data_IF_903347731425
#
_entry.id   IF_903347731425
#
_cell.length_a   1.000
_cell.length_b   1.000
_cell.length_c   1.000
_cell.angle_alpha   90.00
_cell.angle_beta   90.00
_cell.angle_gamma   90.00
#
_symmetry.space_group_name_H-M   'P 1'
#
loop_
_entity.id
_entity.type
_entity.pdbx_description
1 polymer ?
#
# COMPACT_ATOMS: atom_id res chain seq x y z
N UNK A 1 13.99 13.82 45.24
CA UNK A 1 14.85 15.27 45.85
C UNK A 1 14.87 16.14 44.82
N UNK A 2 14.56 17.39 44.64
CA UNK A 2 13.66 18.44 45.42
C UNK A 2 12.57 19.13 44.47
N UNK A 3 11.63 19.13 45.08
CA UNK A 3 10.56 19.74 44.25
C UNK A 3 10.38 21.06 44.81
N UNK A 4 10.93 22.18 44.24
CA UNK A 4 9.81 23.33 44.79
C UNK A 4 8.99 24.43 43.59
N UNK A 5 7.72 24.55 44.59
CA UNK A 5 6.41 25.19 44.34
C UNK A 5 6.48 26.37 44.38
N UNK A 6 5.84 27.63 43.82
CA UNK A 6 5.82 29.10 44.12
C UNK A 6 4.57 29.11 43.13
N UNK A 7 4.13 29.82 44.05
CA UNK A 7 2.62 30.55 43.72
C UNK A 7 2.26 31.95 44.70
N UNK A 8 1.77 33.04 43.38
CA UNK A 8 1.50 33.82 44.22
C UNK A 8 1.89 35.56 44.17
N UNK A 9 1.12 36.00 42.96
CA UNK A 9 0.75 37.26 42.99
C UNK A 9 -0.44 38.16 41.98
N UNK A 10 -0.88 38.63 42.27
CA UNK A 10 -2.71 39.18 41.43
C UNK A 10 -2.27 40.62 40.48
N UNK A 11 -3.41 40.21 39.44
CA UNK A 11 -4.06 40.91 38.63
C UNK A 11 -3.07 41.79 37.39
N UNK A 12 -3.78 41.23 36.22
CA UNK A 12 -3.63 42.13 35.38
C UNK A 12 -4.93 41.81 34.26
N UNK A 13 -6.18 42.10 34.16
CA UNK A 13 -7.11 41.36 33.30
C UNK A 13 -6.86 41.84 32.13
N UNK A 14 -6.30 40.59 31.10
CA UNK A 14 -6.22 40.90 29.52
C UNK A 14 -6.62 39.95 29.05
N UNK A 15 -8.21 40.08 27.97
CA UNK A 15 -8.23 39.41 27.15
C UNK A 15 -7.71 39.41 26.13
N UNK A 16 -6.25 38.21 26.43
CA UNK A 16 -5.46 37.81 24.82
C UNK A 16 -6.19 36.68 24.26
N UNK A 17 -6.76 36.24 23.43
CA UNK A 17 -7.28 35.52 22.28
C UNK A 17 -6.53 34.27 22.84
N UNK A 18 -7.58 32.99 23.09
CA UNK A 18 -7.41 31.62 22.90
C UNK A 18 -6.81 31.38 21.83
N UNK A 19 -5.04 31.82 21.34
CA UNK A 19 -3.97 30.64 20.94
C UNK A 19 -5.16 29.63 20.53
N UNK A 20 -6.47 28.96 19.73
CA UNK A 20 -6.24 27.58 19.93
C UNK A 20 -5.39 26.83 19.36
N UNK A 21 -4.48 26.23 20.42
CA UNK A 21 -3.26 25.33 20.46
C UNK A 21 -3.87 24.39 19.66
N UNK A 22 -3.28 24.06 18.19
CA UNK A 22 -3.86 23.36 17.21
C UNK A 22 -3.03 21.89 17.89
N UNK A 23 -3.17 21.37 18.88
CA UNK A 23 -2.55 20.11 19.44
C UNK A 23 -3.58 19.53 19.30
N UNK A 24 -3.40 18.41 19.21
CA UNK A 24 -3.72 17.12 18.79
C UNK A 24 -3.71 16.23 20.33
N UNK A 25 -4.97 15.94 20.71
CA UNK A 25 -5.27 15.32 22.19
C UNK A 25 -4.54 13.80 22.71
N UNK A 26 -3.64 13.13 21.21
CA UNK A 26 -2.91 12.13 20.98
C UNK A 26 -1.67 12.32 20.98
N UNK A 27 -0.96 11.72 22.50
CA UNK A 27 0.86 12.35 22.40
C UNK A 27 1.62 11.36 21.15
N UNK A 28 1.16 10.40 20.70
CA UNK A 28 1.84 10.01 18.90
C UNK A 28 1.71 11.01 18.20
N UNK A 29 0.67 11.87 18.15
CA UNK A 29 0.23 12.18 16.78
C UNK A 29 1.14 14.06 17.38
N UNK A 30 0.98 14.30 18.83
CA UNK A 30 2.02 15.52 18.98
C UNK A 30 3.40 15.35 18.88
N UNK A 31 4.37 13.93 19.37
CA UNK A 31 5.43 13.71 18.52
C UNK A 31 5.96 13.63 17.50
N UNK A 32 4.93 13.85 16.62
CA UNK A 32 4.97 13.34 15.06
C UNK A 32 4.74 14.60 13.92
N UNK A 33 3.56 15.39 14.53
CA UNK A 33 3.35 16.71 13.43
C UNK A 33 4.06 17.96 14.26
N UNK A 34 4.81 18.60 13.52
CA UNK A 34 5.00 20.03 14.20
C UNK A 34 3.90 20.83 14.32
N UNK A 35 3.58 21.82 15.28
CA UNK A 35 2.59 22.81 15.57
C UNK A 35 2.57 24.00 14.62
N UNK A 36 3.84 24.04 13.45
CA UNK A 36 3.99 25.13 12.95
C UNK A 36 3.99 24.92 11.34
N UNK A 37 3.52 25.29 10.69
CA UNK A 37 3.30 25.34 9.12
C UNK A 37 4.16 26.79 8.77
N UNK A 38 4.96 26.50 7.11
CA UNK A 38 5.15 28.04 6.99
C UNK A 38 4.58 28.21 5.39
N UNK A 39 3.36 28.85 5.24
CA UNK A 39 2.44 28.91 4.64
C UNK A 39 3.37 29.49 3.00
N UNK A 40 4.26 29.54 3.20
CA UNK A 40 5.32 30.49 2.04
C UNK A 40 5.89 30.27 1.13
N UNK A 41 5.73 28.50 1.58
CA UNK A 41 6.27 27.62 0.47
C UNK A 41 5.45 27.25 -0.39
N UNK A 42 6.15 27.19 -1.75
CA UNK A 42 4.87 26.35 -3.01
C UNK A 42 4.91 25.62 -3.34
N UNK A 43 3.69 25.08 -3.35
CA UNK A 43 3.53 23.47 -3.46
C UNK A 43 3.63 22.92 -4.58
N UNK A 44 2.33 23.44 -5.76
CA UNK A 44 1.58 23.46 -7.00
C UNK A 44 3.23 23.98 -7.92
N UNK A 45 3.95 23.18 -8.03
CA UNK A 45 4.80 24.02 -8.85
C UNK A 45 5.01 23.18 -10.45
N UNK A 46 5.45 23.49 -11.41
CA UNK A 46 5.64 22.79 -13.16
C UNK A 46 6.11 21.35 -12.64
N UNK A 47 6.92 21.25 -11.85
CA UNK A 47 7.52 19.52 -11.37
C UNK A 47 6.73 18.60 -10.54
N UNK A 48 5.97 19.53 -10.04
CA UNK A 48 5.16 18.66 -9.63
C UNK A 48 3.90 17.94 -10.23
N UNK A 49 3.72 19.31 -10.78
CA UNK A 49 2.20 18.40 -12.07
C UNK A 49 3.09 17.77 -13.23
N UNK A 50 4.61 17.66 -13.40
CA UNK A 50 4.50 16.50 -14.32
C UNK A 50 5.33 15.23 -13.57
N UNK A 51 6.07 15.33 -12.87
CA UNK A 51 6.74 14.26 -12.40
C UNK A 51 5.50 13.14 -11.62
N UNK A 52 4.44 13.70 -11.00
CA UNK A 52 4.23 13.15 -10.25
C UNK A 52 2.77 12.39 -10.84
N UNK A 53 2.39 12.95 -12.12
CA UNK A 53 1.24 11.98 -12.88
C UNK A 53 2.08 11.01 -13.89
N UNK A 54 3.70 11.23 -13.80
CA UNK A 54 4.49 10.26 -15.01
C UNK A 54 4.99 9.39 -14.45
N UNK A 55 5.28 9.75 -12.65
CA UNK A 55 5.39 8.53 -11.38
C UNK A 55 4.10 7.51 -11.72
N UNK A 56 3.22 8.73 -11.77
CA UNK A 56 1.88 7.39 -10.99
C UNK A 56 1.38 6.61 -12.56
N UNK A 57 1.85 6.96 -13.37
CA UNK A 57 1.14 6.01 -14.93
C UNK A 57 2.49 5.11 -15.00
N UNK A 58 3.32 5.12 -14.34
CA UNK A 58 4.69 4.13 -14.55
C UNK A 58 4.09 3.15 -13.55
N UNK A 59 4.20 3.61 -12.50
CA UNK A 59 3.94 2.79 -10.88
C UNK A 59 2.74 2.27 -11.30
N UNK A 60 1.40 2.29 -11.95
CA UNK A 60 0.27 1.83 -12.51
C UNK A 60 0.39 0.65 -13.23
N UNK A 61 1.22 0.91 -14.19
CA UNK A 61 1.30 0.15 -15.06
C UNK A 61 2.60 -1.32 -14.36
N UNK A 62 3.51 -0.85 -13.55
CA UNK A 62 4.29 -1.84 -13.09
C UNK A 62 3.38 -2.48 -11.94
N UNK A 63 2.40 -2.21 -11.03
CA UNK A 63 1.86 -2.75 -9.96
C UNK A 63 0.80 -3.54 -10.76
N UNK A 64 -0.11 -2.94 -11.92
CA UNK A 64 -0.94 -3.82 -12.49
C UNK A 64 -0.29 -4.86 -13.36
N UNK A 65 0.81 -4.92 -13.88
CA UNK A 65 2.27 -6.36 -14.63
C UNK A 65 2.42 -7.42 -13.05
N UNK A 66 2.58 -6.37 -11.99
CA UNK A 66 3.14 -7.65 -11.22
C UNK A 66 2.25 -8.27 -10.24
N UNK A 67 0.41 -7.39 -10.05
CA UNK A 67 -0.36 -8.74 -9.46
C UNK A 67 -1.04 -9.61 -10.49
N UNK A 68 -0.65 -9.78 -12.15
CA UNK A 68 -0.81 -10.89 -12.67
C UNK A 68 -0.02 -12.02 -12.14
N UNK A 69 1.33 -12.01 -11.35
CA UNK A 69 2.12 -13.09 -11.29
C UNK A 69 1.81 -14.20 -10.19
N UNK A 70 1.95 -15.07 -10.13
CA UNK A 70 1.14 -16.08 -9.59
C UNK A 70 1.93 -15.91 -7.54
N UNK A 71 3.33 -15.18 -7.76
CA UNK A 71 4.32 -14.69 -6.20
C UNK A 71 3.89 -13.15 -6.22
N UNK A 72 2.62 -12.92 -5.89
CA UNK A 72 2.98 -10.85 -6.46
C UNK A 72 3.76 -10.28 -6.16
N UNK A 73 3.88 -9.51 -6.52
CA UNK A 73 5.22 -8.55 -6.24
C UNK A 73 4.43 -7.11 -5.75
N UNK A 74 4.47 -6.87 -3.89
CA UNK A 74 3.98 -5.36 -3.99
C UNK A 74 5.07 -4.22 -3.85
N UNK A 75 4.54 -3.11 -4.39
CA UNK A 75 5.89 -2.15 -4.15
C UNK A 75 5.79 -1.29 -3.10
N UNK A 76 6.53 -0.71 -2.33
CA UNK A 76 6.43 -0.22 -0.94
C UNK A 76 6.41 1.16 -1.38
N UNK A 77 5.32 1.91 -0.83
CA UNK A 77 5.02 3.60 -0.47
C UNK A 77 6.39 4.14 -0.65
N UNK A 78 6.98 3.18 1.07
CA UNK A 78 8.40 3.96 1.56
C UNK A 78 9.87 3.95 -0.09
N UNK A 79 9.73 3.31 -0.63
CA UNK A 79 10.82 3.13 -1.59
C UNK A 79 10.26 4.09 -2.50
N UNK A 80 9.04 4.36 -2.95
CA UNK A 80 8.66 5.25 -3.76
C UNK A 80 9.08 6.86 -3.61
N UNK A 81 8.97 7.19 -2.17
CA UNK A 81 9.28 8.45 -1.72
C UNK A 81 10.90 8.92 -1.89
N UNK A 82 11.63 7.52 -1.47
CA UNK A 82 12.98 7.85 -1.64
C UNK A 82 13.49 7.64 -3.16
N UNK A 83 13.13 7.40 -3.84
CA UNK A 83 12.84 7.91 -5.64
C UNK A 83 12.59 9.25 -5.80
N UNK A 84 11.35 9.09 -5.29
CA UNK A 84 10.93 10.92 -5.60
C UNK A 84 11.56 11.77 -5.21
N UNK A 85 12.86 11.86 -4.04
CA UNK A 85 13.97 12.68 -3.52
C UNK A 85 14.80 12.72 -4.78
N UNK A 86 15.31 11.60 -4.86
CA UNK A 86 16.45 11.27 -6.14
C UNK A 86 16.22 12.40 -6.89
N UNK A 87 14.49 12.13 -7.78
CA UNK A 87 14.41 12.72 -8.93
C UNK A 87 14.13 13.92 -8.83
N UNK A 88 13.32 14.13 -7.94
CA UNK A 88 12.88 15.85 -7.44
C UNK A 88 14.39 16.60 -7.56
N UNK A 89 15.22 16.06 -6.70
CA UNK A 89 16.71 16.77 -7.03
C UNK A 89 17.64 17.10 -8.19
N UNK A 90 17.41 15.94 -8.62
CA UNK A 90 17.47 15.91 -10.16
C UNK A 90 16.98 16.83 -10.90
N UNK A 91 15.83 16.56 -11.25
CA UNK A 91 14.80 17.48 -11.70
C UNK A 91 14.98 19.49 -11.28
N UNK A 92 15.34 19.36 -10.37
CA UNK A 92 15.45 20.99 -9.44
C UNK A 92 16.70 21.60 -9.93
N UNK A 93 17.99 20.39 -10.58
CA UNK A 93 18.85 20.87 -10.85
C UNK A 93 18.89 21.04 -12.33
N UNK A 94 18.25 20.11 -13.08
CA UNK A 94 18.01 20.22 -14.68
C UNK A 94 17.70 21.45 -15.21
N UNK A 95 15.86 21.73 -14.50
CA UNK A 95 15.53 22.89 -15.08
C UNK A 95 15.61 24.38 -14.40
N UNK A 96 15.81 24.96 -15.55
CA UNK A 96 16.29 26.63 -15.80
C UNK A 96 15.18 27.46 -15.14
N UNK A 97 16.13 27.88 -14.16
CA UNK A 97 15.40 28.56 -12.99
C UNK A 97 15.05 30.44 -13.47
N UNK A 98 15.55 30.14 -14.77
CA UNK A 98 15.17 31.70 -15.85
C UNK A 98 13.78 31.65 -15.84
N UNK A 99 12.85 33.01 -15.06
CA UNK A 99 11.56 32.98 -16.13
C UNK A 99 11.30 33.36 -17.43
N UNK A 100 10.67 32.41 -17.88
CA UNK A 100 10.41 32.17 -19.64
C UNK A 100 9.12 33.16 -19.41
N UNK A 101 8.85 34.21 -20.43
CA UNK A 101 7.78 35.09 -20.59
C UNK A 101 7.39 34.11 -22.09
N UNK A 102 5.73 33.41 -21.75
CA UNK A 102 4.97 32.81 -22.77
C UNK A 102 5.08 33.84 -23.80
N UNK A 103 5.58 33.00 -25.00
CA UNK A 103 4.98 33.98 -26.27
C UNK A 103 3.11 33.77 -26.50
N UNK A 104 3.22 35.08 -26.36
CA UNK A 104 1.22 35.74 -26.56
C UNK A 104 0.54 35.58 -25.27
N UNK A 105 1.57 36.29 -23.95
CA UNK A 105 0.82 36.41 -22.89
C UNK A 105 1.78 37.47 -21.90
N UNK A 106 1.41 38.15 -20.90
CA UNK A 106 2.26 39.10 -20.46
C UNK A 106 2.49 38.43 -18.90
N UNK A 107 2.43 36.77 -18.78
CA UNK A 107 2.50 36.19 -17.73
C UNK A 107 4.12 35.48 -17.72
N UNK A 108 4.91 35.70 -16.76
CA UNK A 108 5.85 35.39 -16.64
C UNK A 108 6.10 33.81 -15.82
N UNK A 109 6.25 32.78 -16.82
CA UNK A 109 6.42 31.71 -15.91
C UNK A 109 7.50 31.06 -15.66
N UNK A 110 8.08 30.50 -14.43
CA UNK A 110 9.29 30.14 -14.05
C UNK A 110 8.83 28.67 -13.82
N UNK A 111 9.98 28.09 -14.40
CA UNK A 111 9.98 26.17 -14.35
C UNK A 111 10.02 25.70 -13.05
N UNK A 112 11.38 26.39 -12.64
CA UNK A 112 11.22 26.29 -11.11
C UNK A 112 11.74 27.41 -10.16
N UNK A 113 10.88 27.98 -9.91
CA UNK A 113 10.68 28.80 -9.08
C UNK A 113 11.31 28.68 -7.46
N UNK A 114 11.06 27.57 -7.31
CA UNK A 114 11.97 27.82 -5.67
C UNK A 114 12.76 25.91 -5.38
N UNK A 115 13.50 25.65 -4.65
CA UNK A 115 14.06 24.93 -4.24
C UNK A 115 13.45 23.60 -4.08
N UNK A 116 13.80 22.57 -4.24
CA UNK A 116 12.64 21.26 -4.15
C UNK A 116 12.20 21.75 -2.69
N UNK A 117 11.22 21.49 -2.44
CA UNK A 117 10.60 21.81 -0.78
C UNK A 117 9.61 20.50 -0.25
N UNK A 118 9.30 20.80 0.71
CA UNK A 118 8.86 19.57 1.91
C UNK A 118 7.99 19.47 1.26
N UNK A 119 6.85 20.50 1.06
CA UNK A 119 5.43 20.37 0.71
C UNK A 119 5.20 19.73 -0.92
N UNK A 120 5.97 20.18 -1.93
CA UNK A 120 6.54 19.65 -2.89
C UNK A 120 6.48 17.71 -2.78
N UNK A 121 7.52 17.64 -2.46
CA UNK A 121 8.07 15.94 -2.09
C UNK A 121 6.40 15.37 -1.81
N UNK A 122 5.86 16.03 -0.73
CA UNK A 122 4.51 15.48 -0.23
C UNK A 122 3.38 15.41 -1.49
N UNK A 123 3.23 16.42 -1.86
CA UNK A 123 2.65 16.67 -3.11
C UNK A 123 2.60 15.37 -4.05
N UNK A 124 3.80 15.19 -4.39
CA UNK A 124 4.45 14.41 -5.42
C UNK A 124 4.73 12.89 -5.77
N UNK A 125 4.45 12.96 -4.29
CA UNK A 125 4.56 11.02 -3.44
C UNK A 125 2.94 10.92 -3.38
N UNK A 126 1.97 11.63 -3.08
CA UNK A 126 0.75 11.41 -3.19
C UNK A 126 0.14 11.55 -4.02
N UNK A 127 0.89 11.92 -5.50
CA UNK A 127 -0.09 11.16 -6.59
C UNK A 127 1.19 10.01 -7.30
N UNK A 128 1.80 10.03 -7.05
CA UNK A 128 2.72 8.51 -7.22
C UNK A 128 2.26 7.34 -6.78
N UNK A 129 1.74 8.18 -5.21
CA UNK A 129 1.21 6.60 -4.35
C UNK A 129 -0.48 6.06 -4.79
N UNK A 130 -0.53 6.60 -5.87
CA UNK A 130 -1.91 6.79 -6.17
C UNK A 130 -2.01 5.54 -7.09
N UNK A 131 -0.98 5.31 -7.93
CA UNK A 131 -0.41 4.39 -8.74
C UNK A 131 0.22 3.01 -7.94
N UNK A 132 -0.13 3.31 -7.05
CA UNK A 132 -0.01 1.65 -6.25
C UNK A 132 -0.76 0.63 -6.12
N UNK A 133 -2.43 1.43 -6.50
CA UNK A 133 -3.34 0.53 -6.17
C UNK A 133 -3.97 0.49 -8.06
N UNK A 134 -4.22 -1.01 -7.42
CA UNK A 134 -5.10 -1.39 -8.87
C UNK A 134 -6.60 -0.92 -8.38
N UNK A 135 -7.33 -0.23 -9.30
CA UNK A 135 -8.81 -0.47 -9.24
C UNK A 135 -9.43 -2.07 -9.32
N UNK A 136 -10.25 -2.15 -8.26
CA UNK A 136 -11.66 -3.49 -8.70
C UNK A 136 -12.07 -3.35 -9.53
N UNK A 137 -12.30 -2.63 -10.23
CA UNK A 137 -12.98 -2.87 -11.64
C UNK A 137 -11.63 -4.12 -12.79
N UNK A 138 -10.63 -3.77 -12.65
CA UNK A 138 -9.44 -3.99 -13.76
C UNK A 138 -9.34 -5.90 -12.58
N UNK A 139 -9.87 -6.40 -11.48
CA UNK A 139 -9.92 -7.73 -11.17
C UNK A 139 -10.78 -8.17 -12.04
N UNK A 140 -12.12 -7.50 -12.52
CA UNK A 140 -13.24 -8.18 -12.74
C UNK A 140 -13.25 -8.44 -14.50
N UNK A 141 -12.73 -7.56 -14.92
CA UNK A 141 -12.82 -7.39 -16.67
C UNK A 141 -11.42 -8.24 -17.02
N UNK A 142 -10.40 -9.02 -16.37
CA UNK A 142 -9.83 -10.09 -16.63
C UNK A 142 -10.50 -11.31 -16.73
N UNK A 143 -10.67 -11.78 -15.53
CA UNK A 143 -12.08 -12.75 -15.31
C UNK A 143 -13.19 -12.53 -16.20
N UNK A 144 -13.64 -11.49 -16.78
CA UNK A 144 -14.87 -11.50 -18.10
C UNK A 144 -14.14 -12.16 -19.15
N UNK A 145 -12.60 -11.66 -19.23
CA UNK A 145 -12.23 -12.01 -20.66
C UNK A 145 -11.42 -13.71 -20.61
N UNK A 146 -11.01 -13.91 -19.32
CA UNK A 146 -10.64 -15.91 -19.34
C UNK A 146 -11.75 -16.65 -19.24
N UNK A 147 -12.65 -16.32 -18.19
CA UNK A 147 -13.70 -17.24 -18.24
C UNK A 147 -14.72 -16.86 -18.85
N UNK A 148 -15.39 -15.92 -19.01
CA UNK A 148 -16.37 -15.86 -20.60
C UNK A 148 -15.87 -15.67 -21.50
N UNK A 149 -14.88 -14.96 -21.86
CA UNK A 149 -14.45 -15.16 -23.47
C UNK A 149 -15.06 -13.74 -23.87
N UNK A 150 -15.08 -12.73 -23.42
CA UNK A 150 -15.95 -11.35 -23.57
C UNK A 150 -15.22 -10.24 -23.36
N UNK A 151 -14.60 -9.82 -24.55
CA UNK A 151 -13.90 -8.45 -25.21
C UNK A 151 -15.22 -7.35 -24.39
N UNK A 152 -14.78 -6.19 -23.61
CA UNK A 152 -15.11 -4.94 -23.50
C UNK A 152 -14.47 -4.52 -24.43
N UNK A 153 -14.94 -2.96 -25.18
CA UNK A 153 -14.30 -2.10 -25.69
C UNK A 153 -13.55 -1.44 -24.69
N UNK A 154 -12.70 -0.87 -24.63
CA UNK A 154 -11.19 -0.18 -24.50
C UNK A 154 -12.18 1.55 -23.61
N UNK A 155 -13.39 2.07 -24.35
CA UNK A 155 -14.10 2.91 -23.87
C UNK A 155 -15.36 2.66 -22.82
N UNK A 156 -15.92 1.28 -22.73
CA UNK A 156 -16.38 0.95 -21.73
C UNK A 156 -15.40 0.40 -20.55
N UNK A 157 -14.66 -0.07 -20.91
CA UNK A 157 -13.72 -0.92 -19.66
C UNK A 157 -13.56 1.13 -18.66
N UNK A 158 -12.81 2.10 -19.25
CA UNK A 158 -12.88 3.19 -18.85
C UNK A 158 -13.41 4.01 -18.49
N UNK A 159 -15.04 3.81 -18.82
CA UNK A 159 -15.38 4.80 -18.21
C UNK A 159 -16.34 3.65 -17.16
N UNK A 160 -16.28 2.29 -16.92
CA UNK A 160 -16.77 1.04 -16.16
C UNK A 160 -15.38 1.63 -14.80
N UNK A 161 -14.22 1.70 -15.35
CA UNK A 161 -13.06 1.95 -14.24
C UNK A 161 -12.88 2.88 -13.60
N UNK A 162 -13.60 3.89 -14.09
CA UNK A 162 -14.06 5.75 -13.40
C UNK A 162 -15.14 5.93 -12.91
N UNK A 163 -16.33 5.06 -13.21
CA UNK A 163 -17.86 5.18 -12.22
C UNK A 163 -17.01 4.67 -10.55
N UNK A 164 -16.69 3.49 -10.87
CA UNK A 164 -16.44 2.80 -9.64
C UNK A 164 -15.18 3.89 -8.64
N UNK A 165 -14.50 4.25 -9.30
CA UNK A 165 -13.33 5.57 -8.40
C UNK A 165 -13.93 6.45 -7.80
N UNK A 166 -14.52 7.74 -8.91
CA UNK A 166 -15.86 8.35 -8.39
C UNK A 166 -16.63 8.07 -7.41
N UNK A 167 -17.32 6.95 -7.19
CA UNK A 167 -18.18 6.80 -6.68
C UNK A 167 -17.92 6.45 -4.97
N UNK A 168 -16.20 5.95 -5.04
CA UNK A 168 -15.94 6.01 -3.81
C UNK A 168 -15.40 7.40 -3.29
N UNK A 169 -15.02 8.73 -4.70
CA UNK A 169 -14.35 9.73 -3.56
C UNK A 169 -15.44 10.27 -3.42
N UNK A 170 -17.24 10.30 -3.95
CA UNK A 170 -18.12 10.75 -3.73
C UNK A 170 -18.86 10.24 -1.97
N UNK A 171 -18.54 9.14 -1.73
CA UNK A 171 -19.04 8.58 -0.45
C UNK A 171 -17.82 9.27 0.81
N UNK A 172 -16.56 9.47 0.41
CA UNK A 172 -15.37 10.00 1.50
C UNK A 172 -16.02 11.26 1.33
N UNK A 173 -16.26 12.31 0.78
CA UNK A 173 -16.44 13.53 1.07
C UNK A 173 -17.74 13.64 1.80
N UNK A 174 -18.73 12.95 1.72
CA UNK A 174 -20.03 12.79 2.66
C UNK A 174 -19.09 12.47 3.78
N UNK A 175 -18.76 11.81 3.48
CA UNK A 175 -17.85 11.38 5.32
C UNK A 175 -16.94 12.00 5.83
N UNK A 176 -16.34 12.61 5.29
CA UNK A 176 -15.11 13.93 5.98
C UNK A 176 -15.47 14.28 6.74
N UNK A 177 -16.66 14.64 7.55
CA UNK A 177 -16.46 15.13 8.98
C UNK A 177 -16.38 14.00 9.51
N UNK A 178 -16.73 12.83 9.69
CA UNK A 178 -16.59 11.99 10.38
C UNK A 178 -14.86 11.41 9.94
N UNK A 179 -14.64 11.56 8.73
CA UNK A 179 -13.63 10.48 8.70
C UNK A 179 -11.87 11.74 8.67
N UNK A 180 -12.23 12.61 8.44
CA UNK A 180 -11.04 13.86 8.60
C UNK A 180 -11.51 14.92 9.89
N UNK A 181 -12.15 15.16 10.43
CA UNK A 181 -12.51 16.44 11.00
C UNK A 181 -12.85 15.73 12.70
N UNK A 182 -12.81 14.14 12.85
CA UNK A 182 -12.99 14.02 14.36
C UNK A 182 -11.81 13.88 14.84
N UNK A 183 -11.42 14.08 16.05
CA UNK A 183 -9.66 14.05 16.85
C UNK A 183 -10.02 12.32 17.01
N UNK A 184 -10.78 11.51 17.67
CA UNK A 184 -11.06 10.71 17.94
C UNK A 184 -11.29 9.25 17.76
N UNK A 185 -11.35 10.07 15.91
CA UNK A 185 -11.27 8.24 15.34
C UNK A 185 -9.88 8.30 14.88
N UNK A 186 -9.09 7.42 15.81
CA UNK A 186 -7.68 6.78 15.79
C UNK A 186 -7.54 6.83 14.44
N UNK A 187 -6.22 7.52 13.53
CA UNK A 187 -6.09 6.87 12.43
C UNK A 187 -5.41 5.03 11.71
N UNK A 188 -5.47 4.21 13.20
CA UNK A 188 -5.62 3.54 13.55
C UNK A 188 -6.49 2.18 12.23
N UNK A 189 -7.36 2.53 12.09
CA UNK A 189 -7.95 1.93 10.75
C UNK A 189 -8.54 2.05 9.68
N UNK A 190 -7.73 3.16 9.48
CA UNK A 190 -7.53 4.00 7.78
C UNK A 190 -6.41 3.64 7.37
N UNK A 191 -5.81 2.40 7.00
CA UNK A 191 -4.48 2.17 6.14
C UNK A 191 -3.86 3.80 5.34
N UNK A 192 -4.67 4.76 4.86
CA UNK A 192 -4.25 5.70 4.41
C UNK A 192 -3.90 6.92 5.11
N UNK A 193 -4.23 7.37 6.38
CA UNK A 193 -4.06 8.11 7.17
C UNK A 193 -2.71 8.08 7.74
N UNK A 194 -2.14 6.65 8.46
CA UNK A 194 -1.32 6.54 8.82
C UNK A 194 0.02 6.13 7.91
N UNK A 195 -0.38 6.25 6.83
CA UNK A 195 0.78 6.10 5.17
C UNK A 195 1.24 7.79 5.53
N UNK A 196 0.35 8.47 5.53
CA UNK A 196 0.31 9.50 5.13
C UNK A 196 1.02 10.42 6.48
N UNK A 197 0.78 10.22 7.47
CA UNK A 197 1.89 10.83 8.14
C UNK A 197 3.16 10.01 8.64
N UNK A 198 3.31 8.72 8.42
CA UNK A 198 4.69 8.18 8.36
C UNK A 198 5.47 8.48 7.03
N UNK A 199 4.51 8.90 6.02
CA UNK A 199 5.19 9.54 5.00
C UNK A 199 5.80 11.14 5.04
N UNK A 200 5.09 11.87 5.68
CA UNK A 200 5.31 13.37 5.90
C UNK A 200 6.49 13.27 7.01
N UNK A 201 6.66 12.36 8.02
CA UNK A 201 7.88 12.34 9.10
C UNK A 201 8.84 11.79 8.22
N UNK A 202 9.10 10.98 7.18
CA UNK A 202 9.83 10.35 6.70
C UNK A 202 9.98 10.98 5.86
N UNK A 203 9.69 11.94 5.01
CA UNK A 203 9.97 13.10 4.30
C UNK A 203 10.69 14.40 4.66
N UNK A 204 10.40 14.42 5.92
CA UNK A 204 11.27 15.48 7.40
C UNK A 204 12.19 14.88 7.15
N UNK A 205 12.43 13.66 7.78
CA UNK A 205 13.69 13.13 8.00
C UNK A 205 14.50 13.59 6.73
N UNK A 206 14.33 13.34 5.84
CA UNK A 206 15.05 13.27 3.93
C UNK A 206 15.88 14.78 3.80
N UNK A 207 14.98 15.79 4.50
CA UNK A 207 14.81 17.09 4.20
C UNK A 207 16.00 17.64 5.12
N UNK A 208 16.16 16.93 6.42
CA UNK A 208 16.85 17.53 7.80
C UNK A 208 17.98 17.62 6.94
N UNK A 209 19.41 18.25 7.31
CA UNK A 209 20.52 17.96 7.17
C UNK A 209 21.25 17.30 7.96
N UNK A 210 21.43 16.13 7.31
CA UNK A 210 22.31 14.71 8.20
C UNK A 210 23.74 15.19 9.27
N UNK A 211 23.64 15.71 10.47
CA UNK A 211 25.15 15.79 10.86
C UNK A 211 25.84 14.61 10.88
N UNK A 212 26.89 14.27 10.06
CA UNK A 212 27.51 13.28 9.87
C UNK A 212 28.31 12.91 11.07
N UNK A 213 28.37 11.99 11.92
CA UNK A 213 29.31 11.35 12.59
C UNK A 213 30.44 10.74 12.09
N UNK A 214 31.30 10.96 12.16
CA UNK A 214 32.98 10.34 11.69
C UNK A 214 32.89 8.39 11.27
N UNK A 215 31.77 7.68 11.83
CA UNK A 215 31.76 6.60 12.00
C UNK A 215 30.47 5.86 11.00
N UNK A 216 29.18 6.62 11.12
CA UNK A 216 28.01 6.21 10.74
C UNK A 216 27.79 6.44 8.66
N UNK A 217 27.14 5.47 8.38
CA UNK A 217 26.85 5.57 7.29
C UNK A 217 25.52 6.47 7.09
N UNK A 218 25.38 7.17 6.16
CA UNK A 218 24.46 8.31 6.15
C UNK A 218 22.93 7.47 5.71
N UNK A 219 21.77 7.80 5.87
CA UNK A 219 20.47 7.00 5.84
C UNK A 219 20.26 7.04 4.40
N UNK A 220 21.03 7.59 3.21
CA UNK A 220 20.97 7.60 1.90
C UNK A 220 21.87 6.24 1.18
N UNK A 221 22.92 6.52 2.14
CA UNK A 221 24.05 5.13 1.76
C UNK A 221 23.68 3.78 2.08
N UNK A 222 22.77 3.68 3.72
CA UNK A 222 22.41 2.89 3.91
C UNK A 222 21.28 2.13 3.16
N UNK A 223 20.46 3.08 2.57
CA UNK A 223 19.09 2.84 1.34
C UNK A 223 19.74 2.53 0.21
N UNK A 224 20.97 2.89 0.06
CA UNK A 224 21.52 2.26 -1.26
C UNK A 224 22.04 1.11 -1.41
N UNK A 225 22.57 0.86 -0.40
CA UNK A 225 23.34 -0.69 -0.06
C UNK A 225 22.00 -1.57 -0.12
N UNK A 226 21.10 -1.43 0.97
CA UNK A 226 19.93 -2.04 1.40
C UNK A 226 19.06 -2.32 -0.06
N UNK A 227 19.02 -1.45 -1.14
CA UNK A 227 17.88 -1.54 -2.00
C UNK A 227 19.44 -2.86 -3.13
N UNK A 228 20.23 -1.92 -3.36
CA UNK A 228 21.11 -3.31 -4.13
C UNK A 228 21.11 -4.41 -3.47
N UNK A 229 21.16 -4.38 -2.37
CA UNK A 229 21.44 -5.93 -1.67
C UNK A 229 20.44 -6.83 -1.66
N UNK A 230 19.20 -6.14 -1.42
CA UNK A 230 17.77 -6.65 -1.51
C UNK A 230 17.73 -6.87 -3.18
N UNK A 231 17.83 -5.91 -3.69
CA UNK A 231 17.05 -6.50 -5.66
C UNK A 231 18.67 -7.79 -6.03
N UNK A 232 19.80 -7.71 -5.36
CA UNK A 232 20.94 -9.05 -5.84
C UNK A 232 19.77 -10.34 -5.08
N UNK A 233 19.49 -10.27 -3.93
CA UNK A 233 19.06 -11.44 -3.03
C UNK A 233 17.53 -12.01 -3.78
N UNK A 234 16.88 -10.63 -4.44
CA UNK A 234 15.36 -11.33 -4.98
C UNK A 234 15.88 -11.97 -6.06
N UNK A 235 17.09 -11.94 -6.81
CA UNK A 235 17.15 -12.83 -8.15
C UNK A 235 17.25 -14.21 -7.75
N UNK A 236 17.59 -14.54 -6.45
CA UNK A 236 17.82 -15.69 -5.77
C UNK A 236 16.79 -16.85 -5.85
N UNK A 237 15.63 -16.04 -4.94
CA UNK A 237 14.38 -16.69 -5.21
C UNK A 237 13.26 -17.04 -6.34
N UNK A 238 13.62 -15.75 -6.96
CA UNK A 238 13.01 -15.43 -8.55
C UNK A 238 13.84 -16.00 -9.39
N UNK A 239 14.59 -16.46 -9.83
CA UNK A 239 15.62 -16.72 -10.70
C UNK A 239 16.20 -18.48 -10.66
N UNK A 240 17.13 -18.69 -9.31
CA UNK A 240 17.91 -19.56 -9.76
C UNK A 240 16.71 -20.63 -8.36
N UNK A 241 15.97 -20.63 -7.35
CA UNK A 241 16.05 -21.02 -6.74
C UNK A 241 14.40 -21.06 -5.79
N UNK A 242 12.98 -21.23 -6.94
CA UNK A 242 12.05 -21.16 -7.12
C UNK A 242 11.10 -21.73 -5.42
N UNK A 243 11.87 -22.84 -5.28
CA UNK A 243 11.64 -23.38 -4.20
C UNK A 243 11.79 -22.78 -2.57
N UNK A 244 12.64 -21.83 -2.58
CA UNK A 244 12.64 -20.56 -0.91
C UNK A 244 11.42 -19.84 -0.99
N UNK A 245 10.55 -19.95 -2.02
CA UNK A 245 9.24 -18.97 -1.45
C UNK A 245 8.42 -20.04 -0.74
N UNK A 246 8.66 -21.11 -0.72
CA UNK A 246 7.48 -22.06 -0.17
C UNK A 246 8.46 -23.35 0.53
N UNK A 247 9.35 -23.24 1.76
CA UNK A 247 10.09 -24.82 2.33
C UNK A 247 8.97 -25.32 3.46
N UNK A 248 8.04 -26.56 2.46
CA UNK A 248 7.15 -27.05 3.08
C UNK A 248 7.81 -28.60 4.36
N UNK A 249 8.54 -28.32 5.59
CA UNK A 249 9.22 -29.00 6.18
C UNK A 249 8.52 -29.99 6.68
N UNK A 250 6.84 -30.24 6.89
CA UNK A 250 6.27 -31.26 7.07
C UNK A 250 6.33 -31.93 5.75
N UNK A 251 6.20 -31.44 5.08
CA UNK A 251 6.03 -32.49 3.30
C UNK A 251 7.31 -33.32 3.13
N UNK A 252 8.35 -32.72 3.40
CA UNK A 252 9.89 -33.11 3.24
C UNK A 252 9.61 -35.28 4.34
N UNK A 253 9.18 -34.88 5.25
CA UNK A 253 9.43 -35.86 6.57
C UNK A 253 8.28 -36.37 5.72
N UNK A 254 6.96 -36.22 5.48
CA UNK A 254 5.79 -37.20 5.66
C UNK A 254 5.62 -36.72 3.66
N UNK A 255 6.39 -37.42 2.77
CA UNK A 255 5.86 -37.74 1.59
C UNK A 255 4.83 -38.53 1.21
N UNK A 256 4.43 -39.36 1.52
CA UNK A 256 3.45 -40.48 1.47
C UNK A 256 2.12 -40.09 2.02
N UNK A 257 2.08 -39.37 2.85
CA UNK A 257 0.62 -39.51 3.28
C UNK A 257 -0.04 -37.72 3.07
N UNK A 258 -1.02 -37.84 2.31
CA UNK A 258 -2.27 -37.33 1.89
C UNK A 258 -2.77 -36.00 3.13
N UNK A 259 -2.82 -36.45 3.94
CA UNK A 259 -3.26 -35.57 5.15
C UNK A 259 -1.59 -34.58 5.50
N UNK A 260 -0.82 -35.33 6.09
CA UNK A 260 0.43 -34.42 5.76
C UNK A 260 0.93 -33.08 5.31
N UNK A 261 0.08 -33.91 3.73
CA UNK A 261 0.54 -32.85 2.11
C UNK A 261 -0.40 -31.78 2.59
N UNK A 262 -1.77 -31.92 2.64
CA UNK A 262 -2.71 -31.02 3.29
C UNK A 262 -2.00 -29.92 4.76
N UNK A 263 -1.86 -30.52 5.52
CA UNK A 263 -1.04 -30.05 6.54
C UNK A 263 -0.08 -28.68 6.18
N UNK A 264 0.78 -29.54 5.51
CA UNK A 264 2.06 -28.96 5.43
C UNK A 264 2.71 -28.11 4.25
N UNK A 265 1.78 -28.20 2.93
CA UNK A 265 1.57 -28.05 1.62
C UNK A 265 1.58 -26.15 2.26
N UNK A 266 2.89 -25.31 1.62
CA UNK A 266 2.86 -23.78 1.76
C UNK A 266 1.87 -23.20 0.19
N UNK A 267 1.46 -24.08 -0.23
CA UNK A 267 0.78 -23.48 -1.57
C UNK A 267 -0.60 -23.52 -1.43
N UNK A 268 -1.14 -25.11 -1.40
CA UNK A 268 -2.37 -26.15 -1.60
C UNK A 268 -2.70 -26.37 -0.34
N UNK A 269 -2.42 -26.14 1.01
CA UNK A 269 -2.37 -26.36 2.23
C UNK A 269 -2.67 -25.74 3.52
N UNK A 270 -2.58 -25.51 4.66
CA UNK A 270 -2.93 -25.31 5.90
C UNK A 270 -1.09 -24.83 5.91
N UNK A 271 -0.31 -25.19 5.51
CA UNK A 271 1.16 -24.02 5.35
C UNK A 271 1.47 -24.40 7.32
N UNK A 272 1.35 -25.59 7.74
CA UNK A 272 2.08 -25.47 9.02
C UNK A 272 3.50 -26.20 8.91
N UNK A 273 4.68 -24.98 9.24
CA UNK A 273 5.92 -25.88 9.39
C UNK A 273 5.90 -25.41 7.83
N UNK A 274 5.55 -24.79 7.08
CA UNK A 274 6.14 -24.02 5.77
C UNK A 274 7.08 -22.94 5.99
N UNK A 275 7.75 -22.42 5.37
CA UNK A 275 8.51 -21.29 6.06
C UNK A 275 8.93 -20.70 4.38
N UNK A 276 8.95 -19.47 4.53
CA UNK A 276 9.16 -18.67 3.12
C UNK A 276 10.65 -17.74 3.25
N UNK A 277 11.44 -17.94 2.46
CA UNK A 277 12.95 -17.16 2.87
C UNK A 277 12.61 -15.66 1.70
N UNK A 278 11.85 -15.80 0.64
CA UNK A 278 11.81 -14.59 -0.08
C UNK A 278 10.52 -13.74 0.84
N UNK A 279 11.36 -12.16 0.73
CA UNK A 279 10.31 -11.23 1.26
C UNK A 279 9.06 -11.39 0.64
N UNK A 280 9.12 -11.72 -0.77
CA UNK A 280 8.05 -10.53 -1.65
C UNK A 280 7.03 -12.22 -1.39
N UNK A 281 7.32 -13.18 -1.16
CA UNK A 281 6.24 -14.12 -0.79
C UNK A 281 5.98 -14.29 0.78
N UNK A 282 6.15 -13.58 1.71
CA UNK A 282 6.27 -13.23 3.43
C UNK A 282 5.19 -12.05 3.00
N UNK A 283 5.21 -10.93 2.71
CA UNK A 283 4.86 -9.34 2.61
C UNK A 283 3.68 -9.24 1.19
N UNK A 284 3.45 -10.28 0.24
CA UNK A 284 2.70 -10.53 -0.67
C UNK A 284 1.47 -9.93 -0.37
N UNK A 285 0.41 -10.53 0.62
CA UNK A 285 -0.85 -9.91 0.80
C UNK A 285 -1.04 -8.90 2.25
N UNK A 286 -0.50 -9.54 3.08
CA UNK A 286 -0.25 -8.60 4.31
C UNK A 286 0.35 -7.67 4.46
N UNK A 287 1.20 -7.16 3.32
CA UNK A 287 2.21 -5.87 3.98
C UNK A 287 3.42 -6.33 4.38
N UNK A 288 4.23 -4.52 4.44
CA UNK A 288 5.34 -5.03 5.01
C UNK A 288 5.18 -4.97 6.82
N UNK A 289 5.16 -6.36 7.62
CA UNK A 289 5.15 -6.49 8.86
C UNK A 289 5.82 -5.33 9.51
N UNK A 290 6.82 -4.71 9.65
CA UNK A 290 7.64 -3.53 9.51
C UNK A 290 6.86 -2.84 10.14
N UNK A 291 6.14 -2.38 9.40
CA UNK A 291 5.39 -0.68 9.50
C UNK A 291 4.54 -0.81 10.57
N UNK A 292 3.76 -1.96 10.93
CA UNK A 292 2.75 -2.10 11.73
C UNK A 292 3.16 -2.56 13.37
N UNK A 293 2.46 -1.89 14.34
CA UNK A 293 2.84 -1.85 15.57
C UNK A 293 2.83 -3.21 16.16
N UNK A 294 3.06 -3.62 17.17
CA UNK A 294 3.23 -4.63 17.62
C UNK A 294 1.56 -5.43 18.32
N UNK A 295 1.07 -5.14 18.91
CA UNK A 295 -0.31 -5.12 18.95
C UNK A 295 -1.37 -5.29 17.52
N UNK A 296 -0.95 -4.77 16.90
CA UNK A 296 -2.05 -5.40 15.33
C UNK A 296 -1.20 -6.65 15.21
N UNK A 297 -0.30 -7.02 14.90
CA UNK A 297 0.41 -7.77 14.34
C UNK A 297 0.16 -8.95 15.16
N UNK A 298 0.10 -9.17 16.51
CA UNK A 298 -0.58 -9.74 17.28
C UNK A 298 -2.37 -9.90 17.18
N UNK A 299 -3.08 -9.00 17.27
CA UNK A 299 -3.96 -9.36 16.74
C UNK A 299 -4.61 -9.90 15.03
N UNK A 300 -3.92 -9.67 14.21
CA UNK A 300 -3.87 -10.57 12.87
C UNK A 300 -3.53 -11.69 13.16
N UNK A 301 -2.38 -12.35 13.80
CA UNK A 301 -2.07 -13.39 14.19
C UNK A 301 -2.89 -13.94 14.94
N UNK A 302 -3.36 -13.20 15.57
CA UNK A 302 -4.63 -14.23 16.22
C UNK A 302 -5.93 -14.71 15.67
N UNK A 303 -6.70 -13.84 14.72
CA UNK A 303 -7.50 -13.80 13.61
C UNK A 303 -7.20 -15.09 12.55
N UNK A 304 -5.84 -14.92 12.23
CA UNK A 304 -4.92 -16.38 11.22
C UNK A 304 -5.45 -17.74 12.14
N UNK A 305 -4.60 -17.69 13.04
CA UNK A 305 -4.91 -19.06 14.05
C UNK A 305 -5.93 -19.26 13.87
N UNK A 306 -6.89 -18.59 14.40
CA UNK A 306 -8.59 -19.14 14.48
C UNK A 306 -9.71 -19.20 13.01
N UNK A 307 -9.33 -18.87 12.29
CA UNK A 307 -9.79 -19.31 11.04
C UNK A 307 -9.00 -20.25 10.49
N UNK A 308 -7.61 -20.01 10.76
CA UNK A 308 -7.39 -20.78 9.38
C UNK A 308 -6.98 -22.14 9.98
N UNK A 309 -6.34 -22.25 11.81
CA UNK A 309 -6.03 -23.68 12.43
C UNK A 309 -7.00 -23.70 13.44
N UNK A 310 -8.27 -23.00 13.48
CA UNK A 310 -9.33 -23.67 14.12
C UNK A 310 -10.55 -24.22 13.50
N UNK A 311 -10.67 -22.98 13.03
CA UNK A 311 -12.18 -23.15 12.04
C UNK A 311 -12.35 -23.87 10.49
N UNK A 312 -11.14 -23.57 9.93
CA UNK A 312 -11.13 -24.43 8.56
C UNK A 312 -10.98 -25.94 8.67
N UNK A 313 -9.85 -26.18 9.64
CA UNK A 313 -9.78 -27.23 9.66
C UNK A 313 -11.48 -28.29 10.30
N UNK A 314 -11.65 -27.61 11.47
CA UNK A 314 -12.62 -28.21 11.97
C UNK A 314 -14.15 -28.31 10.69
N UNK A 315 -14.12 -27.15 10.36
CA UNK A 315 -15.01 -27.65 8.84
C UNK A 315 -14.66 -28.58 7.51
N UNK A 316 -13.55 -28.61 7.47
CA UNK A 316 -13.30 -30.35 6.67
C UNK A 316 -13.32 -30.78 7.19
N UNK A 317 -12.66 -31.17 8.39
CA UNK A 317 -12.75 -32.84 9.39
C UNK A 317 -13.96 -33.13 9.68
N UNK A 318 -14.72 -32.36 9.85
CA UNK A 318 -16.10 -32.76 10.18
C UNK A 318 -17.34 -33.09 8.85
N UNK A 319 -16.61 -33.20 7.83
CA UNK A 319 -17.59 -32.84 6.51
C UNK A 319 -18.58 -31.52 6.47
N UNK A 320 -18.31 -30.68 7.37
CA UNK A 320 -19.43 -29.13 6.72
C UNK A 320 -19.51 -28.81 5.97
N UNK A 321 -20.92 -29.21 5.06
CA UNK A 321 -21.43 -28.55 3.77
C UNK A 321 -20.92 -29.43 2.71
N UNK A 322 -20.42 -31.07 3.00
CA UNK A 322 -19.64 -31.80 2.11
C UNK A 322 -18.44 -31.49 1.65
N UNK A 323 -17.60 -30.46 2.54
CA UNK A 323 -16.05 -30.08 2.29
C UNK A 323 -15.51 -31.29 1.71
N UNK A 324 -15.57 -32.41 2.07
CA UNK A 324 -14.21 -33.45 1.88
C UNK A 324 -14.34 -33.47 -0.22
N UNK A 325 -15.75 -33.57 -0.37
CA UNK A 325 -16.13 -33.63 -1.77
C UNK A 325 -14.90 -32.70 -2.63
N UNK A 326 -14.35 -31.44 -2.53
CA UNK A 326 -13.48 -30.65 -2.79
C UNK A 326 -12.09 -30.53 -1.91
N UNK A 327 -11.03 -29.81 -2.95
CA UNK A 327 -9.46 -29.86 -2.48
C UNK A 327 -9.43 -28.90 -1.38
N UNK A 328 -8.79 -28.82 -0.14
CA UNK A 328 -8.78 -27.99 1.04
C UNK A 328 -8.88 -27.08 0.75
N UNK A 329 -7.84 -26.22 -0.55
CA UNK A 329 -7.40 -25.03 -1.00
C UNK A 329 -7.46 -25.31 -2.51
N UNK A 330 -8.39 -24.59 -3.33
CA UNK A 330 -8.02 -24.21 -4.97
C UNK A 330 -8.87 -23.07 -4.87
N UNK A 331 -8.31 -22.64 -6.64
CA UNK A 331 -8.59 -21.21 -6.68
C UNK A 331 -10.01 -21.53 -8.28
N UNK A 332 -10.30 -23.00 -8.15
CA UNK A 332 -11.29 -23.87 -9.12
C UNK A 332 -12.48 -23.43 -8.39
N UNK A 333 -13.42 -22.86 -9.59
CA UNK A 333 -15.08 -23.44 -8.80
C UNK A 333 -15.73 -24.95 -9.01
N UNK A 334 -15.83 -25.33 -8.17
CA UNK A 334 -16.52 -27.09 -8.49
C UNK A 334 -18.31 -26.75 -8.44
N UNK A 335 -18.73 -28.14 -9.01
CA UNK A 335 -19.90 -28.33 -9.30
C UNK A 335 -20.03 -28.98 -7.86
N UNK A 336 -21.83 -29.10 -7.29
CA UNK A 336 -22.24 -29.85 -6.41
C UNK A 336 -21.51 -31.61 -6.27
N UNK A 337 -21.08 -32.07 -7.53
CA UNK A 337 -20.48 -33.66 -7.61
C UNK A 337 -18.83 -33.59 -7.40
N UNK A 338 -18.77 -32.23 -7.19
CA UNK A 338 -16.67 -32.21 -6.73
C UNK A 338 -16.27 -31.82 -7.95
N UNK A 339 -16.69 -31.91 -9.34
CA UNK A 339 -16.22 -31.22 -10.50
C UNK A 339 -15.78 -30.30 -11.06
N UNK A 340 -15.43 -30.07 -12.09
CA UNK A 340 -14.98 -28.62 -12.34
C UNK A 340 -16.02 -28.04 -12.95
N UNK A 341 -16.39 -26.64 -12.37
CA UNK A 341 -17.64 -25.98 -12.60
C UNK A 341 -17.72 -25.81 -14.25
N UNK A 342 -18.85 -26.53 -15.32
CA UNK A 342 -18.92 -26.26 -16.36
C UNK A 342 -19.94 -25.17 -16.41
N UNK A 343 -19.04 -23.32 -17.13
CA UNK A 343 -19.78 -22.30 -17.27
C UNK A 343 -20.62 -22.45 -18.40
N UNK A 344 -20.27 -23.18 -19.27
CA UNK A 344 -21.51 -23.35 -20.29
C UNK A 344 -23.05 -24.18 -20.32
N UNK A 345 -23.30 -24.51 -19.30
CA UNK A 345 -24.51 -25.28 -18.70
C UNK A 345 -25.19 -24.23 -18.09
N UNK A 346 -25.06 -23.23 -17.76
CA UNK A 346 -25.63 -21.84 -17.59
C UNK A 346 -25.92 -20.76 -18.29
N UNK A 347 -24.57 -20.41 -18.82
CA UNK A 347 -24.77 -19.02 -19.96
C UNK A 347 -24.29 -19.17 -21.47
N UNK A 348 -25.22 -18.92 -22.39
CA UNK A 348 -24.71 -19.10 -23.81
C UNK A 348 -24.06 -18.25 -23.78
N UNK A 349 -22.81 -18.28 -24.28
CA UNK A 349 -21.92 -17.14 -24.23
C UNK A 349 -21.85 -16.30 -25.53
N UNK A 350 -22.82 -16.46 -26.16
CA UNK A 350 -23.13 -15.40 -27.67
C UNK A 350 -23.95 -13.99 -27.26
N UNK A 351 -24.88 -14.69 -26.28
CA UNK A 351 -26.03 -13.22 -25.57
C UNK A 351 -26.01 -13.23 -24.71
N UNK A 352 -24.97 -13.71 -23.51
CA UNK A 352 -24.37 -13.55 -22.30
C UNK A 352 -26.09 -13.85 -21.35
N UNK A 353 -26.87 -14.53 -22.15
CA UNK A 353 -28.11 -15.20 -21.26
C UNK A 353 -28.24 -16.16 -20.46
N UNK A 354 -28.92 -16.13 -19.67
CA UNK A 354 -29.06 -17.22 -18.69
C UNK A 354 -29.89 -18.70 -19.72
N UNK A 355 -29.33 -19.73 -19.79
CA UNK A 355 -30.02 -21.03 -20.53
C UNK A 355 -31.19 -21.24 -19.34
N UNK A 356 -32.23 -20.49 -19.40
CA UNK A 356 -33.23 -21.75 -19.20
C UNK A 356 -33.05 -23.07 -19.09
N UNK A 357 -32.60 -23.39 -18.04
CA UNK A 357 -32.60 -25.25 -17.77
C UNK A 357 -34.04 -25.54 -16.57
#
# INVERSE_FOLDING_TARGET
>A
MMGQNKKGDTHGGQVDQDVEINDSPIEQVRLTVPITDDPTLPVLTFRAGVLGPICCVTLALLTQFFAYRQNRISISSSCVLLLIVILGKFVARTLPSSPSKIPLTNWTFSMNPAPFNIKEHVLITILATSGLRNPYALTLLPMMKVFYHTSINFWGTLFSVQKTQVLGFGFAGIFMKFLVNSPYVVPFQLNGCIILQCLIESIRALHEVEVRSKRRLTTLQFFLIATVSSFAFAVIPGYFFPSLAALSFVCWIWKDSVTAQIIGSGRHGLRIGSFAVDWNAISADLGNPLAYPISTIFNIMAGFIMFLYIINPVAYWTNLYSAKQFPFASYVIYDSNGQVYNIYRILNLKDLTLNQS
#
